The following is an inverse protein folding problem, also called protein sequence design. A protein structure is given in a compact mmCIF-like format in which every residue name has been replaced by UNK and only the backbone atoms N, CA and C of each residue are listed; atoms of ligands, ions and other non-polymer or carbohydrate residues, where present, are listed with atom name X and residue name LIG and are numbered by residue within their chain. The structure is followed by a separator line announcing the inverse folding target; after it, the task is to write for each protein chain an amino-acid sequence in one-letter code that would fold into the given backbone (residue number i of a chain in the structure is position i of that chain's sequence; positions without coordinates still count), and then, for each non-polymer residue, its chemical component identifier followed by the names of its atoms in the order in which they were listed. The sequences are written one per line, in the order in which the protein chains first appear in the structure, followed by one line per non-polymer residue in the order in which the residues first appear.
data_IF_998323146335
#
_entry.id   IF_998323146335
#
_cell.length_a   1.000
_cell.length_b   1.000
_cell.length_c   1.000
_cell.angle_alpha   90.00
_cell.angle_beta   90.00
_cell.angle_gamma   90.00
#
_symmetry.space_group_name_H-M   'P 1'
#
loop_
_entity.id
_entity.type
_entity.pdbx_description
1 polymer ?
#
# COMPACT_ATOMS: atom_id res chain seq x y z
N UNK A 1 -4.63 -20.13 -16.67
CA UNK A 1 -4.70 -21.68 -16.46
C UNK A 1 -5.00 -21.78 -17.84
N UNK A 2 -4.57 -23.18 -18.78
CA UNK A 2 -4.71 -23.71 -19.73
C UNK A 2 -6.45 -23.72 -19.88
N UNK A 3 -6.62 -23.55 -20.90
CA UNK A 3 -8.11 -23.70 -21.07
C UNK A 3 -8.46 -25.13 -21.33
N UNK A 4 -7.69 -25.94 -20.47
CA UNK A 4 -8.25 -27.59 -20.12
C UNK A 4 -8.20 -27.61 -18.58
N UNK A 5 -7.74 -26.87 -18.13
CA UNK A 5 -8.23 -27.18 -16.49
C UNK A 5 -9.20 -26.87 -16.17
N UNK A 6 -9.91 -28.36 -15.07
CA UNK A 6 -11.28 -28.61 -14.72
C UNK A 6 -10.46 -28.87 -13.19
N UNK A 7 -11.46 -28.40 -12.25
CA UNK A 7 -10.99 -28.99 -10.39
C UNK A 7 -12.58 -29.30 -10.51
N UNK A 8 -12.74 -30.18 -9.80
CA UNK A 8 -13.78 -30.49 -9.23
C UNK A 8 -13.63 -31.13 -7.77
N UNK A 9 -14.98 -30.65 -6.96
CA UNK A 9 -14.75 -30.97 -5.82
C UNK A 9 -15.14 -31.85 -5.05
N UNK A 10 -15.35 -33.13 -4.47
CA UNK A 10 -16.28 -33.91 -3.78
C UNK A 10 -15.89 -34.24 -2.04
N UNK A 11 -17.04 -34.32 -1.85
CA UNK A 11 -17.03 -34.39 -0.14
C UNK A 11 -17.27 -35.95 0.16
N UNK A 12 -16.26 -36.60 1.02
CA UNK A 12 -15.91 -37.90 1.57
C UNK A 12 -17.63 -38.75 1.56
N UNK A 13 -18.31 -37.86 2.23
CA UNK A 13 -19.43 -38.54 1.95
C UNK A 13 -20.25 -39.33 1.35
N UNK A 14 -19.55 -38.97 -0.07
CA UNK A 14 -20.01 -39.61 -1.11
C UNK A 14 -19.84 -40.83 -1.48
N UNK A 15 -17.94 -40.95 -0.88
CA UNK A 15 -17.49 -42.51 -0.39
C UNK A 15 -18.45 -43.49 0.77
N UNK A 16 -18.78 -42.80 1.66
CA UNK A 16 -19.28 -43.30 3.21
C UNK A 16 -20.74 -43.82 3.02
N UNK A 17 -21.71 -43.07 2.19
CA UNK A 17 -23.02 -43.40 1.75
C UNK A 17 -23.14 -44.09 0.78
N UNK A 18 -22.19 -44.53 -0.06
CA UNK A 18 -21.97 -45.02 -1.45
C UNK A 18 -23.10 -44.59 -2.34
N UNK A 19 -22.92 -43.18 -2.56
CA UNK A 19 -24.14 -42.19 -3.15
C UNK A 19 -24.02 -42.00 -4.75
N UNK A 20 -24.83 -41.82 -5.64
CA UNK A 20 -24.70 -41.86 -6.72
C UNK A 20 -23.11 -40.86 -7.39
N UNK A 21 -22.77 -40.05 -6.82
CA UNK A 21 -21.60 -39.43 -6.63
C UNK A 21 -20.53 -40.11 -6.66
N UNK A 22 -20.58 -41.10 -6.49
CA UNK A 22 -19.47 -42.55 -6.45
C UNK A 22 -19.07 -42.66 -7.50
N UNK A 23 -19.90 -43.10 -8.50
CA UNK A 23 -19.57 -43.39 -9.84
C UNK A 23 -18.79 -42.34 -10.32
N UNK A 24 -19.47 -40.83 -10.15
CA UNK A 24 -19.00 -40.04 -11.14
C UNK A 24 -17.13 -39.40 -10.35
N UNK A 25 -17.46 -39.77 -8.82
CA UNK A 25 -15.78 -39.23 -8.09
C UNK A 25 -15.34 -40.64 -9.10
N UNK A 26 -15.46 -41.77 -9.50
CA UNK A 26 -14.56 -42.85 -9.51
C UNK A 26 -14.28 -42.67 -11.16
N UNK A 27 -14.95 -42.50 -11.75
CA UNK A 27 -14.46 -42.04 -13.40
C UNK A 27 -13.66 -40.68 -13.13
N UNK A 28 -13.62 -39.50 -12.59
CA UNK A 28 -13.06 -38.28 -12.74
C UNK A 28 -12.01 -38.85 -12.31
N UNK A 29 -11.96 -39.51 -11.33
CA UNK A 29 -10.40 -39.66 -10.41
C UNK A 29 -9.85 -40.62 -11.68
N UNK A 30 -10.14 -41.79 -12.63
CA UNK A 30 -9.63 -42.12 -13.48
C UNK A 30 -8.95 -41.22 -14.50
N UNK A 31 -9.48 -40.07 -14.80
CA UNK A 31 -9.14 -39.28 -15.91
C UNK A 31 -8.27 -37.90 -15.27
N UNK A 32 -7.91 -38.16 -13.70
CA UNK A 32 -7.14 -36.65 -13.30
C UNK A 32 -5.97 -37.08 -13.36
N UNK A 33 -5.13 -35.80 -13.69
CA UNK A 33 -3.46 -35.71 -13.42
C UNK A 33 -3.35 -35.14 -11.57
N UNK A 34 -3.99 -35.23 -11.06
CA UNK A 34 -3.95 -34.77 -9.79
C UNK A 34 -4.92 -35.08 -8.92
N UNK A 35 -4.69 -35.17 -7.80
CA UNK A 35 -5.73 -35.66 -6.64
C UNK A 35 -5.15 -35.24 -5.38
N UNK A 36 -6.32 -34.14 -4.76
CA UNK A 36 -5.99 -33.09 -3.33
C UNK A 36 -6.81 -33.61 -1.92
N UNK A 37 -6.50 -34.67 -1.50
CA UNK A 37 -6.75 -35.16 0.01
C UNK A 37 -7.17 -33.88 0.93
N UNK A 38 -7.97 -33.85 1.27
CA UNK A 38 -7.93 -32.44 2.12
C UNK A 38 -9.01 -33.14 3.55
N UNK A 39 -8.32 -33.05 4.54
CA UNK A 39 -8.89 -33.59 5.64
C UNK A 39 -9.94 -34.88 6.31
N UNK A 40 -9.46 -35.58 5.11
CA UNK A 40 -9.84 -36.83 5.25
C UNK A 40 -9.24 -37.82 6.04
N UNK A 41 -10.28 -38.21 7.03
CA UNK A 41 -9.83 -38.87 8.67
C UNK A 41 -10.76 -40.11 8.40
N UNK A 42 -11.25 -40.72 8.21
CA UNK A 42 -12.60 -41.93 7.68
C UNK A 42 -12.19 -43.11 7.01
N UNK A 43 -11.86 -44.03 8.32
CA UNK A 43 -11.41 -45.18 7.39
C UNK A 43 -11.91 -45.67 6.49
N UNK A 44 -13.08 -46.21 6.11
CA UNK A 44 -13.36 -46.01 4.64
C UNK A 44 -13.68 -45.84 3.77
N UNK A 45 -12.95 -43.79 3.70
CA UNK A 45 -12.86 -43.13 2.82
C UNK A 45 -10.96 -43.05 2.29
N UNK A 46 -10.70 -43.78 3.01
CA UNK A 46 -9.20 -43.64 3.47
C UNK A 46 -8.79 -44.74 2.51
N UNK A 47 -9.53 -46.22 2.99
CA UNK A 47 -9.34 -47.76 2.37
C UNK A 47 -9.96 -47.17 0.60
N UNK A 48 -11.03 -46.53 0.75
CA UNK A 48 -11.47 -46.42 -0.94
C UNK A 48 -10.35 -45.46 -1.71
N UNK A 49 -10.23 -44.60 -1.05
CA UNK A 49 -8.95 -43.69 -1.89
C UNK A 49 -7.51 -44.09 -2.36
N UNK A 50 -7.25 -45.31 -1.59
CA UNK A 50 -5.85 -45.88 -1.45
C UNK A 50 -6.17 -46.96 -2.85
N UNK A 51 -7.28 -47.45 -2.65
CA UNK A 51 -7.82 -48.53 -3.83
C UNK A 51 -7.84 -47.89 -5.34
N UNK A 52 -8.36 -46.45 -5.27
CA UNK A 52 -8.68 -46.29 -6.63
C UNK A 52 -8.26 -44.81 -7.03
N UNK A 53 -7.10 -44.65 -6.71
CA UNK A 53 -5.83 -43.43 -6.61
C UNK A 53 -4.12 -44.11 -6.97
N UNK A 54 -4.28 -44.71 -7.20
CA UNK A 54 -2.69 -45.62 -7.67
C UNK A 54 -2.33 -45.26 -8.96
N UNK A 55 -3.16 -45.33 -9.85
CA UNK A 55 -2.83 -44.40 -11.41
C UNK A 55 -2.58 -43.02 -11.11
N UNK A 56 -3.25 -42.20 -9.93
CA UNK A 56 -2.75 -40.73 -10.48
C UNK A 56 -2.06 -40.41 -9.97
N UNK A 57 -1.05 -39.71 -10.95
CA UNK A 57 0.59 -39.37 -11.14
C UNK A 57 0.32 -38.42 -9.74
N UNK A 58 -0.01 -37.77 -9.29
CA UNK A 58 0.05 -36.54 -8.20
C UNK A 58 -0.71 -36.35 -7.63
N UNK A 59 -0.50 -37.15 -6.13
CA UNK A 59 -1.69 -36.87 -4.80
C UNK A 59 -1.02 -35.99 -3.50
N UNK A 60 -1.86 -35.04 -3.19
CA UNK A 60 -1.23 -34.15 -2.61
C UNK A 60 -2.35 -34.67 -1.39
N UNK A 61 -2.00 -34.60 0.08
CA UNK A 61 -3.03 -35.18 1.15
C UNK A 61 -2.18 -33.78 1.71
N UNK A 62 -3.35 -33.17 2.30
CA UNK A 62 -3.58 -32.34 3.28
C UNK A 62 -4.24 -32.82 4.62
N UNK A 63 -4.12 -32.58 5.92
CA UNK A 63 -4.60 -33.14 7.41
C UNK A 63 -5.09 -34.35 6.64
N UNK A 64 -4.70 -35.36 6.16
CA UNK A 64 -5.48 -36.67 6.00
C UNK A 64 -3.97 -37.83 6.16
N UNK A 65 -4.47 -38.84 6.19
CA UNK A 65 -2.89 -39.77 6.75
C UNK A 65 -1.80 -39.89 6.02
N UNK A 66 -0.88 -40.50 5.98
CA UNK A 66 0.48 -40.16 5.35
C UNK A 66 0.38 -41.49 4.22
N UNK A 67 -0.40 -42.32 3.95
CA UNK A 67 -0.83 -43.68 3.58
C UNK A 67 -1.79 -43.28 2.33
N UNK A 68 -2.29 -42.06 2.31
CA UNK A 68 -2.94 -41.63 1.06
C UNK A 68 -1.73 -40.76 0.20
N UNK A 69 -0.87 -40.31 0.62
CA UNK A 69 -0.35 -39.48 -0.08
C UNK A 69 1.13 -40.14 -0.22
N UNK A 70 1.87 -40.21 -1.70
CA UNK A 70 3.26 -41.06 -1.96
C UNK A 70 4.51 -40.47 -3.15
N UNK A 71 3.79 -39.27 -3.71
CA UNK A 71 4.66 -38.41 -4.84
C UNK A 71 4.83 -37.33 -4.60
N UNK A 72 4.28 -36.45 -4.23
CA UNK A 72 4.91 -35.09 -3.73
C UNK A 72 5.13 -34.75 -2.90
N UNK A 73 5.39 -35.57 -1.48
CA UNK A 73 6.21 -35.57 0.23
C UNK A 73 5.03 -34.08 0.32
N UNK A 74 4.16 -34.28 0.86
CA UNK A 74 3.89 -33.14 1.69
C UNK A 74 4.23 -33.27 3.36
N UNK A 75 4.46 -32.74 4.16
CA UNK A 75 3.87 -32.88 5.49
C UNK A 75 2.67 -33.09 5.78
N UNK A 76 2.33 -33.85 6.89
CA UNK A 76 0.84 -34.44 7.37
C UNK A 76 0.48 -34.23 8.80
N UNK A 77 -0.26 -33.01 8.92
CA UNK A 77 -0.19 -32.95 10.05
C UNK A 77 -1.14 -33.75 11.04
N UNK A 78 -0.65 -34.84 12.12
CA UNK A 78 -2.10 -36.00 12.46
C UNK A 78 -2.75 -34.88 13.23
N UNK A 79 -4.15 -35.60 12.89
CA UNK A 79 -4.88 -34.61 13.35
C UNK A 79 -5.25 -35.39 14.91
N UNK A 80 -4.31 -35.17 16.13
CA UNK A 80 -5.27 -35.49 17.39
C UNK A 80 -5.90 -35.13 17.84
N UNK A 81 -6.80 -36.14 17.65
CA UNK A 81 -8.57 -35.88 18.66
C UNK A 81 -9.16 -34.70 18.53
N UNK A 82 -10.66 -34.00 17.67
CA UNK A 82 -11.54 -33.27 17.93
C UNK A 82 -11.62 -32.66 16.87
N UNK A 83 -12.76 -32.04 16.62
CA UNK A 83 -13.68 -31.42 15.39
C UNK A 83 -12.73 -30.70 14.60
N UNK A 84 -12.05 -30.90 13.53
CA UNK A 84 -11.60 -30.55 12.24
C UNK A 84 -11.42 -28.93 12.32
N UNK A 85 -12.61 -28.37 12.17
CA UNK A 85 -12.75 -27.15 12.04
C UNK A 85 -12.69 -26.20 13.19
N UNK A 86 -12.52 -26.51 14.50
CA UNK A 86 -12.09 -25.93 15.35
C UNK A 86 -10.62 -26.07 15.92
N UNK A 87 -10.49 -26.83 15.22
CA UNK A 87 -8.81 -26.70 15.67
C UNK A 87 -7.58 -26.54 14.77
N UNK A 88 -8.41 -25.62 13.57
CA UNK A 88 -7.57 -25.32 12.42
C UNK A 88 -7.53 -23.81 12.46
N UNK A 89 -8.69 -23.44 12.96
CA UNK A 89 -8.78 -22.01 13.72
C UNK A 89 -7.88 -21.82 14.95
N UNK A 90 -7.45 -22.86 16.11
CA UNK A 90 -6.62 -22.35 16.69
C UNK A 90 -4.90 -22.80 16.39
N UNK A 91 -4.70 -23.22 15.05
CA UNK A 91 -3.70 -23.44 14.27
C UNK A 91 -3.22 -22.38 13.83
N UNK A 92 -4.23 -21.21 13.16
CA UNK A 92 -3.85 -19.78 12.73
C UNK A 92 -4.19 -18.92 14.01
N UNK A 93 -3.99 -19.55 15.15
CA UNK A 93 -4.10 -18.38 16.64
C UNK A 93 -2.87 -18.60 17.37
N UNK A 94 -2.29 -17.98 17.18
CA UNK A 94 -1.16 -17.43 18.21
C UNK A 94 -0.47 -18.16 19.32
N UNK A 95 -1.28 -19.70 19.62
CA UNK A 95 -0.56 -20.29 20.66
C UNK A 95 0.27 -21.72 20.39
N UNK A 96 0.35 -22.25 19.18
CA UNK A 96 1.74 -22.60 18.59
C UNK A 96 1.98 -22.15 17.85
N UNK A 97 3.15 -21.79 17.78
CA UNK A 97 3.89 -20.64 16.62
C UNK A 97 4.61 -22.09 15.72
N UNK A 98 4.69 -23.33 16.30
CA UNK A 98 5.84 -24.39 15.93
C UNK A 98 4.82 -24.78 14.56
N UNK A 99 3.68 -25.29 15.34
CA UNK A 99 2.27 -25.73 14.31
C UNK A 99 2.09 -24.75 12.38
N UNK A 100 2.01 -23.51 13.64
CA UNK A 100 1.91 -22.88 12.06
C UNK A 100 2.88 -22.94 11.32
N UNK A 101 4.08 -23.02 12.12
CA UNK A 101 5.31 -22.79 11.12
C UNK A 101 5.52 -24.25 10.28
N UNK A 102 5.25 -25.16 10.75
CA UNK A 102 5.67 -26.51 9.80
C UNK A 102 4.15 -26.20 9.00
N UNK A 103 3.26 -25.61 9.04
CA UNK A 103 2.15 -25.65 7.83
C UNK A 103 3.06 -24.92 6.70
N UNK A 104 2.92 -23.50 6.99
CA UNK A 104 3.74 -22.52 6.38
C UNK A 104 5.54 -22.95 5.30
N UNK A 105 5.86 -23.81 6.21
CA UNK A 105 7.19 -24.78 5.74
C UNK A 105 6.26 -25.39 4.74
N UNK A 106 5.43 -26.67 4.86
CA UNK A 106 5.11 -27.53 3.75
C UNK A 106 4.62 -26.77 2.65
N UNK A 107 3.78 -25.53 3.19
CA UNK A 107 3.25 -24.93 1.97
C UNK A 107 4.45 -24.28 0.94
N UNK A 108 5.31 -23.72 1.70
CA UNK A 108 6.18 -23.20 0.62
C UNK A 108 7.35 -24.18 0.23
N UNK A 109 7.52 -25.39 0.58
CA UNK A 109 8.34 -26.24 0.27
C UNK A 109 7.70 -27.35 -1.17
N UNK A 110 6.37 -27.33 -0.73
CA UNK A 110 5.50 -27.55 -1.82
C UNK A 110 5.46 -26.55 -3.10
N UNK A 111 5.10 -25.70 -2.92
CA UNK A 111 5.70 -24.26 -3.10
C UNK A 111 6.91 -23.98 -4.56
N UNK A 112 7.69 -24.31 -3.71
CA UNK A 112 9.12 -24.67 -4.52
C UNK A 112 9.00 -25.17 -5.37
N UNK A 113 8.68 -26.67 -4.51
CA UNK A 113 9.02 -27.88 -5.61
C UNK A 113 8.36 -28.01 -6.86
N UNK A 114 7.27 -26.95 -7.07
CA UNK A 114 6.28 -27.43 -8.02
C UNK A 114 6.04 -26.29 -8.76
N UNK A 115 6.98 -26.05 -9.84
CA UNK A 115 6.45 -25.05 -10.60
C UNK A 115 5.37 -24.92 -11.41
N UNK A 116 4.14 -25.76 -11.47
CA UNK A 116 3.04 -25.88 -12.33
C UNK A 116 2.01 -24.96 -11.49
N UNK A 117 1.24 -24.46 -12.37
CA UNK A 117 0.71 -22.63 -11.74
C UNK A 117 -0.89 -23.26 -11.23
N UNK A 118 -1.15 -25.26 -11.20
CA UNK A 118 -2.27 -25.98 -10.94
C UNK A 118 -2.39 -25.97 -9.47
N UNK A 119 -0.83 -26.56 -9.15
CA UNK A 119 -0.73 -27.06 -8.01
C UNK A 119 -0.76 -25.56 -6.83
N UNK A 120 0.31 -24.54 -7.37
CA UNK A 120 0.35 -23.37 -6.66
C UNK A 120 -1.49 -22.97 -6.77
N UNK A 121 -2.27 -23.20 -7.21
CA UNK A 121 -4.31 -22.59 -7.34
C UNK A 121 -3.97 -23.15 -6.65
N UNK A 122 -4.40 -24.63 -6.22
CA UNK A 122 -5.17 -25.39 -5.59
C UNK A 122 -4.19 -25.44 -4.13
N UNK A 123 -3.07 -25.21 -3.93
CA UNK A 123 -2.55 -24.59 -2.58
C UNK A 123 -2.99 -23.63 -2.65
N UNK A 124 -3.51 -22.47 -2.75
CA UNK A 124 -4.27 -21.24 -2.36
C UNK A 124 -5.42 -21.42 -2.20
N UNK A 125 -6.35 -22.14 -2.59
CA UNK A 125 -7.63 -22.43 -2.71
C UNK A 125 -7.97 -23.54 -1.10
N UNK A 126 -6.95 -24.01 -1.08
CA UNK A 126 -6.82 -24.88 0.44
C UNK A 126 -6.75 -23.89 1.65
N UNK A 127 -5.31 -23.04 1.59
CA UNK A 127 -5.46 -22.10 2.62
C UNK A 127 -6.39 -21.08 2.69
N UNK A 128 -6.89 -20.76 1.54
CA UNK A 128 -7.99 -19.85 1.60
C UNK A 128 -9.65 -20.40 1.84
N UNK A 129 -9.42 -22.18 2.05
CA UNK A 129 -10.70 -22.66 2.51
C UNK A 129 -10.06 -22.71 4.38
N UNK A 130 -9.32 -23.01 4.74
CA UNK A 130 -9.00 -23.16 6.06
C UNK A 130 -8.21 -21.61 7.01
N UNK A 131 -8.16 -20.58 6.40
CA UNK A 131 -7.49 -19.38 6.31
C UNK A 131 -9.12 -18.64 6.35
N UNK A 132 -9.08 -17.91 7.50
CA UNK A 132 -10.79 -17.06 7.77
C UNK A 132 -10.34 -16.38 5.99
N UNK A 133 -11.52 -16.25 5.11
CA UNK A 133 -11.26 -15.94 4.19
C UNK A 133 -10.94 -14.42 4.18
N UNK A 134 -9.60 -13.87 3.74
CA UNK A 134 -9.22 -12.94 3.34
C UNK A 134 -9.92 -12.43 2.44
N UNK A 135 -11.00 -11.16 2.62
CA UNK A 135 -11.90 -10.58 1.76
C UNK A 135 -11.17 -9.92 0.56
N UNK A 136 -10.00 -10.14 0.60
CA UNK A 136 -9.06 -9.34 -0.70
C UNK A 136 -9.33 -11.05 -1.85
N UNK A 137 -8.90 -11.81 -0.80
CA UNK A 137 -9.18 -12.99 -2.38
C UNK A 137 -10.19 -13.37 -2.65
N UNK A 138 -11.45 -12.96 -1.80
CA UNK A 138 -13.03 -12.83 -2.00
C UNK A 138 -12.51 -11.66 -3.46
N UNK A 139 -12.50 -10.45 -3.47
CA UNK A 139 -12.54 -9.55 -4.68
C UNK A 139 -11.69 -10.28 -5.89
N UNK A 140 -10.63 -10.98 -5.62
CA UNK A 140 -9.60 -11.24 -6.61
C UNK A 140 -10.36 -12.02 -7.41
N UNK A 141 -11.31 -13.15 -6.51
CA UNK A 141 -12.43 -14.08 -7.37
C UNK A 141 -13.43 -13.48 -8.30
N UNK A 142 -13.39 -12.19 -7.63
CA UNK A 142 -14.34 -11.19 -8.53
C UNK A 142 -13.81 -10.81 -9.73
N UNK A 143 -12.42 -10.67 -9.69
CA UNK A 143 -11.75 -9.82 -10.89
C UNK A 143 -11.17 -10.76 -12.23
N UNK A 144 -11.32 -12.42 -11.64
CA UNK A 144 -10.95 -13.15 -12.49
C UNK A 144 -9.92 -13.61 -12.50
N UNK A 145 -9.18 -15.16 -12.91
CA UNK A 145 -8.35 -16.21 -13.16
C UNK A 145 -7.11 -15.25 -13.73
N UNK A 146 -7.04 -14.10 -14.24
CA UNK A 146 -5.99 -13.91 -14.82
C UNK A 146 -4.82 -12.78 -13.77
N UNK A 147 -5.94 -12.38 -12.60
CA UNK A 147 -5.26 -11.28 -11.37
C UNK A 147 -4.75 -12.70 -10.44
N UNK A 148 -5.39 -14.12 -10.19
CA UNK A 148 -4.90 -14.75 -9.38
C UNK A 148 -3.56 -15.54 -9.78
N UNK A 149 -3.38 -16.01 -11.30
CA UNK A 149 -2.23 -16.39 -11.91
C UNK A 149 -1.30 -15.35 -11.65
N UNK A 150 -1.44 -14.33 -11.94
CA UNK A 150 -0.39 -13.48 -12.16
C UNK A 150 0.12 -13.61 -10.46
N UNK A 151 -0.70 -13.18 -9.23
CA UNK A 151 0.29 -13.09 -8.53
C UNK A 151 0.81 -14.33 -8.06
N UNK A 152 0.00 -15.41 -8.67
CA UNK A 152 1.06 -16.75 -8.03
C UNK A 152 1.63 -17.41 -8.82
N UNK A 153 1.80 -17.21 -9.58
CA UNK A 153 2.86 -16.92 -10.82
C UNK A 153 4.25 -16.14 -10.52
N UNK A 154 3.78 -15.04 -10.17
CA UNK A 154 4.79 -13.87 -10.17
C UNK A 154 5.22 -13.68 -8.24
N UNK A 155 4.53 -13.72 -7.80
CA UNK A 155 4.57 -13.22 -5.80
C UNK A 155 3.97 -14.17 -5.23
N UNK A 156 4.08 -15.25 -5.33
CA UNK A 156 3.35 -16.02 -4.58
C UNK A 156 3.84 -16.05 -3.48
N UNK A 157 5.50 -16.45 -2.78
CA UNK A 157 6.12 -15.95 -1.77
C UNK A 157 5.84 -14.76 -1.08
N UNK A 158 5.38 -13.36 -2.03
CA UNK A 158 4.81 -12.53 -1.20
C UNK A 158 3.39 -12.41 -0.76
N UNK A 159 2.84 -13.16 -1.78
CA UNK A 159 1.65 -13.61 -0.64
C UNK A 159 1.27 -14.49 -0.32
N UNK A 160 2.20 -15.64 0.17
CA UNK A 160 1.85 -16.35 1.37
C UNK A 160 2.22 -15.97 2.36
N UNK A 161 3.77 -15.26 2.58
CA UNK A 161 4.24 -14.68 3.61
C UNK A 161 3.23 -13.47 4.45
N UNK A 162 2.91 -12.51 3.67
CA UNK A 162 1.51 -11.57 3.85
C UNK A 162 -0.17 -12.35 4.22
N UNK A 163 -0.51 -13.20 4.10
CA UNK A 163 -1.21 -14.16 4.30
C UNK A 163 -1.04 -15.19 6.25
N UNK A 164 0.09 -15.36 6.29
CA UNK A 164 0.40 -15.89 7.28
C UNK A 164 1.32 -14.90 8.50
N UNK A 165 1.11 -13.53 8.01
CA UNK A 165 1.75 -12.24 8.47
C UNK A 165 0.04 -11.59 9.17
N UNK A 166 0.08 -11.52 10.99
CA UNK A 166 -1.43 -11.30 11.31
C UNK A 166 -1.69 -9.54 10.92
N UNK A 167 -0.31 -8.80 11.42
CA UNK A 167 -0.44 -7.38 10.57
C UNK A 167 -0.68 -7.34 8.96
N UNK A 168 -0.05 -7.76 8.17
CA UNK A 168 -0.17 -7.97 6.63
C UNK A 168 -1.98 -8.40 6.21
N UNK A 169 -2.32 -9.26 6.97
CA UNK A 169 -3.56 -9.62 6.88
C UNK A 169 -4.65 -8.46 7.59
N UNK A 170 -4.60 -7.80 8.50
CA UNK A 170 -5.29 -6.96 8.98
C UNK A 170 -5.09 -5.82 8.14
N UNK A 171 -4.05 -4.90 7.80
CA UNK A 171 -4.15 -4.54 6.87
C UNK A 171 -5.11 -4.43 5.81
N UNK A 172 -4.93 -5.60 5.08
CA UNK A 172 -5.73 -5.94 3.69
C UNK A 172 -6.64 -6.14 3.71
N UNK A 173 -7.24 -6.75 5.30
CA UNK A 173 -8.59 -6.78 5.37
C UNK A 173 -9.47 -4.91 5.59
N UNK A 174 -8.29 -3.80 6.22
CA UNK A 174 -8.62 -2.96 6.32
C UNK A 174 -8.38 -1.76 5.35
N UNK A 175 -7.97 -2.25 4.53
CA UNK A 175 -7.82 -1.43 2.95
C UNK A 175 -8.67 -1.66 2.03
N UNK A 176 -9.54 -2.81 2.22
CA UNK A 176 -10.04 -3.58 1.43
C UNK A 176 -11.89 -3.04 1.95
N UNK A 177 -11.69 -2.63 3.16
CA UNK A 177 -13.11 -1.84 3.29
C UNK A 177 -13.23 -0.72 3.48
N UNK A 178 -11.68 0.45 2.68
CA UNK A 178 -11.83 1.90 2.44
C UNK A 178 -12.38 1.86 1.17
N UNK A 179 -12.91 3.01 0.56
CA UNK A 179 -13.31 3.73 -0.90
C UNK A 179 -11.71 4.13 -1.30
N UNK A 180 -11.74 3.42 -2.53
CA UNK A 180 -10.29 3.59 -3.12
C UNK A 180 -9.86 4.74 -3.46
N UNK A 181 -10.49 5.97 -2.96
CA UNK A 181 -10.38 7.19 -3.14
C UNK A 181 -10.18 7.93 -1.42
N UNK A 182 -10.34 7.25 -0.89
CA UNK A 182 -10.19 7.73 0.70
C UNK A 182 -8.66 7.37 1.30
N UNK A 183 -8.25 8.62 1.00
CA UNK A 183 -7.05 8.39 1.73
C UNK A 183 -6.78 8.31 2.68
N UNK A 184 -7.19 8.96 3.93
CA UNK A 184 -7.47 8.95 4.99
C UNK A 184 -7.76 7.50 5.55
N UNK A 185 -8.64 6.78 5.10
CA UNK A 185 -9.23 5.79 5.61
C UNK A 185 -7.42 4.73 5.06
N UNK A 186 -7.32 4.66 3.98
CA UNK A 186 -6.36 4.02 3.71
C UNK A 186 -4.88 3.86 4.21
N UNK A 187 -4.82 5.27 4.52
CA UNK A 187 -3.54 5.79 5.36
C UNK A 187 -3.71 5.50 6.96
N UNK A 188 -4.60 5.04 7.49
CA UNK A 188 -5.34 4.89 8.61
C UNK A 188 -4.64 3.19 8.45
N UNK A 189 -5.29 2.63 7.74
CA UNK A 189 -4.75 1.12 7.63
C UNK A 189 -3.39 0.94 7.46
N UNK A 190 -2.38 1.26 6.41
CA UNK A 190 -1.18 0.93 6.66
C UNK A 190 -0.82 1.56 8.00
N UNK A 191 -0.86 2.77 8.56
CA UNK A 191 -0.27 3.21 9.38
C UNK A 191 -0.86 2.53 11.00
N UNK A 192 -1.64 2.07 10.94
CA UNK A 192 -2.30 1.00 12.23
C UNK A 192 -1.47 -0.74 12.45
N UNK A 193 -1.04 -1.20 10.79
CA UNK A 193 -0.85 -2.36 10.37
C UNK A 193 0.42 -2.60 9.74
N UNK A 194 1.75 -1.90 10.00
CA UNK A 194 2.50 -1.78 9.34
C UNK A 194 3.36 -3.04 9.55
N UNK A 195 3.96 -3.67 8.49
CA UNK A 195 4.02 -4.86 8.42
C UNK A 195 5.26 -4.82 6.64
N UNK A 196 6.66 -5.26 7.49
CA UNK A 196 7.08 -5.41 6.18
C UNK A 196 6.82 -6.51 5.14
N UNK A 197 6.02 -7.05 5.57
CA UNK A 197 5.06 -8.52 3.96
C UNK A 197 4.18 -7.70 3.32
N UNK A 198 3.15 -6.94 4.07
CA UNK A 198 2.48 -5.81 3.27
C UNK A 198 3.18 -4.92 2.44
N UNK A 199 4.65 -4.16 2.84
CA UNK A 199 5.34 -3.89 1.87
C UNK A 199 5.69 -4.95 0.70
N UNK A 200 6.55 -5.69 1.18
CA UNK A 200 6.74 -6.47 -0.14
C UNK A 200 5.61 -7.12 -0.90
N UNK A 201 4.63 -7.81 -0.72
CA UNK A 201 3.49 -8.32 -1.58
C UNK A 201 2.74 -6.92 -2.74
N UNK A 202 2.52 -5.55 -1.62
CA UNK A 202 2.59 -4.37 -2.16
C UNK A 202 3.19 -4.48 -3.80
N UNK A 203 4.82 -3.85 -3.54
CA UNK A 203 6.04 -4.06 -4.24
C UNK A 203 5.52 -5.30 -5.44
N UNK A 204 5.34 -6.24 -4.66
CA UNK A 204 5.72 -7.37 -6.05
C UNK A 204 4.46 -7.69 -6.99
N UNK A 205 2.81 -7.63 -6.27
CA UNK A 205 1.56 -7.88 -6.76
C UNK A 205 1.04 -6.51 -7.33
N UNK A 206 1.67 -4.80 -7.22
CA UNK A 206 0.99 -3.70 -7.56
C UNK A 206 1.93 -3.09 -7.95
N UNK A 207 3.11 -3.18 -7.64
CA UNK A 207 4.06 -2.05 -8.61
C UNK A 207 4.83 -2.62 -9.69
N UNK A 208 5.52 -4.47 -9.10
CA UNK A 208 6.38 -4.78 -10.32
C UNK A 208 5.77 -5.45 -11.11
N UNK A 209 4.10 -6.05 -11.24
CA UNK A 209 3.72 -7.33 -11.94
C UNK A 209 2.46 -6.78 -12.13
N UNK A 210 2.30 -5.79 -11.73
CA UNK A 210 0.46 -4.98 -11.78
C UNK A 210 -0.68 -6.12 -12.02
N UNK A 211 -0.62 -6.82 -10.85
CA UNK A 211 -1.50 -8.38 -10.97
C UNK A 211 -3.50 -7.73 -10.85
N UNK A 212 -3.00 -6.40 -10.61
CA UNK A 212 -4.88 -6.10 -10.41
C UNK A 212 -4.99 -4.92 -11.71
N UNK A 213 -4.11 -5.40 -12.57
CA UNK A 213 -4.67 -4.13 -13.80
C UNK A 213 -4.85 -2.68 -13.61
N UNK A 214 -4.14 -2.23 -12.25
CA UNK A 214 -4.51 -1.03 -12.19
C UNK A 214 -3.88 0.09 -12.67
N UNK A 215 -4.10 0.93 -13.03
CA UNK A 215 -3.49 2.39 -13.75
C UNK A 215 -4.14 3.68 -13.20
N UNK A 216 -3.38 4.72 -12.74
CA UNK A 216 -3.18 6.26 -12.84
C UNK A 216 -2.63 6.97 -12.91
N UNK A 217 -2.78 7.95 -14.13
CA UNK A 217 -2.37 9.31 -14.50
C UNK A 217 -2.21 10.57 -13.71
N UNK A 218 -0.53 11.03 -13.72
CA UNK A 218 -0.51 12.18 -13.11
C UNK A 218 -0.59 12.99 -14.42
N UNK A 219 -0.63 14.27 -14.39
CA UNK A 219 -0.63 15.81 -15.66
C UNK A 219 0.87 15.59 -15.92
N UNK A 220 1.16 15.74 -17.12
CA UNK A 220 2.38 15.96 -18.22
C UNK A 220 2.61 17.36 -17.40
N UNK A 221 1.36 18.37 -17.52
CA UNK A 221 1.52 19.94 -17.76
C UNK A 221 0.65 20.22 -16.76
N UNK A 222 1.48 21.32 -16.70
CA UNK A 222 0.26 22.13 -15.05
C UNK A 222 -0.95 22.37 -15.41
N UNK A 223 -1.93 22.23 -14.45
CA UNK A 223 -3.36 22.71 -14.53
C UNK A 223 -3.78 23.12 -14.18
N UNK A 224 -3.08 24.36 -13.26
CA UNK A 224 -3.28 25.78 -12.83
C UNK A 224 -2.18 26.35 -13.24
N UNK A 225 -2.61 27.85 -13.34
CA UNK A 225 -1.24 28.42 -14.21
C UNK A 225 0.09 28.97 -12.79
N UNK A 226 1.55 28.41 -13.58
CA UNK A 226 2.55 28.58 -12.60
C UNK A 226 2.37 30.10 -11.99
N UNK A 227 2.96 30.48 -10.55
CA UNK A 227 3.51 31.96 -10.60
C UNK A 227 4.86 32.15 -11.57
N UNK A 228 4.14 33.20 -12.27
CA UNK A 228 5.01 34.38 -12.94
C UNK A 228 6.21 34.76 -12.98
N UNK A 229 5.91 35.81 -12.10
CA UNK A 229 7.07 36.28 -11.24
C UNK A 229 7.04 36.26 -9.81
N UNK A 230 8.06 36.78 -9.64
CA UNK A 230 8.51 36.49 -8.14
C UNK A 230 9.12 38.01 -7.49
N UNK A 231 8.47 38.83 -6.57
CA UNK A 231 9.21 39.88 -6.08
C UNK A 231 9.94 41.21 -7.85
N UNK A 232 8.55 40.90 -8.15
CA UNK A 232 9.09 41.63 -9.88
C UNK A 232 9.96 41.41 -10.63
N UNK A 233 9.87 39.86 -10.41
CA UNK A 233 11.51 39.21 -10.95
C UNK A 233 11.03 38.24 -12.31
N UNK A 234 10.98 37.60 -13.39
CA UNK A 234 10.48 36.13 -13.93
C UNK A 234 10.56 35.33 -13.42
N UNK A 235 10.20 34.63 -13.23
CA UNK A 235 10.11 33.08 -12.22
C UNK A 235 11.19 32.34 -13.05
N UNK A 236 12.09 31.75 -12.85
CA UNK A 236 13.04 30.79 -13.52
C UNK A 236 12.88 29.51 -12.52
N UNK A 237 13.65 28.78 -12.96
CA UNK A 237 13.76 27.63 -12.35
C UNK A 237 14.62 27.32 -11.19
N UNK A 238 15.57 28.36 -10.83
CA UNK A 238 16.18 28.28 -9.58
C UNK A 238 15.89 28.84 -8.85
N UNK A 239 15.19 30.19 -9.36
CA UNK A 239 14.26 31.10 -7.96
C UNK A 239 12.95 29.90 -7.70
N UNK A 240 12.12 29.72 -8.32
CA UNK A 240 11.54 28.80 -8.41
C UNK A 240 11.72 27.54 -6.90
N UNK A 241 13.09 26.89 -7.27
CA UNK A 241 13.54 26.17 -6.54
C UNK A 241 13.64 26.60 -5.07
N UNK A 242 14.60 27.82 -4.88
CA UNK A 242 15.23 28.33 -3.78
C UNK A 242 14.06 29.15 -3.24
N UNK A 243 12.76 29.19 -3.39
CA UNK A 243 11.66 29.44 -2.60
C UNK A 243 11.05 28.50 -1.82
N UNK A 244 11.30 27.01 -2.23
CA UNK A 244 10.57 25.63 -1.40
C UNK A 244 11.97 26.01 -0.33
N UNK A 245 13.50 25.96 -0.94
CA UNK A 245 14.66 25.86 0.21
C UNK A 245 14.51 26.95 1.12
N UNK A 246 14.41 28.14 0.30
CA UNK A 246 14.93 29.05 1.27
C UNK A 246 14.39 29.60 1.81
N UNK A 247 12.98 29.83 2.29
CA UNK A 247 11.92 29.66 3.43
C UNK A 247 11.95 28.95 4.13
N UNK A 248 12.31 27.40 4.05
CA UNK A 248 12.87 26.54 4.92
C UNK A 248 13.50 27.23 5.49
N UNK A 249 14.69 27.67 5.36
CA UNK A 249 16.04 27.80 6.46
C UNK A 249 16.05 29.12 6.97
N UNK A 250 14.94 29.71 6.69
CA UNK A 250 14.49 31.28 7.76
C UNK A 250 13.29 30.44 9.15
N UNK A 251 12.75 29.48 9.06
CA UNK A 251 11.79 28.52 9.68
C UNK A 251 12.40 27.57 10.73
N UNK A 252 13.66 27.80 11.08
CA UNK A 252 13.49 26.56 11.97
C UNK A 252 13.71 24.67 11.70
N UNK A 253 13.93 25.03 10.13
CA UNK A 253 13.78 23.70 9.12
C UNK A 253 12.55 23.56 8.85
N UNK A 254 11.40 23.74 9.03
CA UNK A 254 9.90 23.76 8.32
C UNK A 254 9.35 24.68 8.23
N UNK A 255 8.37 24.51 7.15
CA UNK A 255 7.17 25.34 7.20
C UNK A 255 5.97 24.32 7.38
N UNK A 256 4.74 24.97 7.75
CA UNK A 256 3.26 24.42 8.16
C UNK A 256 2.41 24.13 7.12
N UNK A 257 2.04 23.22 6.75
CA UNK A 257 0.40 23.75 6.20
C UNK A 257 -0.13 24.08 6.88
N UNK A 258 -0.82 25.18 6.65
CA UNK A 258 -2.12 26.10 7.27
C UNK A 258 -3.17 25.43 7.28
N UNK A 259 -3.64 24.97 5.82
CA UNK A 259 -5.04 24.33 5.42
C UNK A 259 -4.44 23.83 3.87
N UNK A 260 -5.59 22.88 3.37
CA UNK A 260 -5.59 22.07 2.21
C UNK A 260 -7.09 21.39 1.61
N UNK A 261 -7.09 21.85 0.23
CA UNK A 261 -8.46 20.84 0.04
C UNK A 261 -8.47 19.46 0.06
N UNK A 262 -8.01 18.61 0.96
CA UNK A 262 -8.50 17.26 1.11
C UNK A 262 -8.63 17.26 2.44
N UNK A 263 -9.60 16.30 2.33
CA UNK A 263 -10.36 15.78 3.91
C UNK A 263 -8.85 15.61 4.74
N UNK A 264 -7.49 14.80 4.35
CA UNK A 264 -6.64 14.40 4.86
C UNK A 264 -6.22 15.79 5.76
N UNK A 265 -6.10 16.71 5.56
CA UNK A 265 -5.77 18.07 6.35
C UNK A 265 -6.46 17.82 6.74
N UNK A 266 -7.23 17.94 7.70
CA UNK A 266 -7.88 17.73 8.85
C UNK A 266 -7.59 16.58 9.87
N UNK A 267 -7.85 15.54 9.41
CA UNK A 267 -7.35 14.22 10.31
C UNK A 267 -5.93 13.89 10.18
N UNK A 268 -5.10 14.78 9.83
CA UNK A 268 -3.62 14.35 10.24
C UNK A 268 -3.21 15.53 10.54
N UNK A 269 -3.03 15.58 11.54
CA UNK A 269 -2.13 16.58 12.27
C UNK A 269 -0.88 16.95 13.08
N UNK A 270 -0.46 18.32 13.12
CA UNK A 270 1.10 18.51 12.88
C UNK A 270 1.83 18.25 11.60
N UNK A 271 1.23 18.82 10.79
CA UNK A 271 2.00 18.56 9.02
C UNK A 271 2.91 20.04 8.75
N UNK A 272 4.23 19.14 8.83
CA UNK A 272 5.71 20.07 8.36
C UNK A 272 5.68 19.50 7.13
N UNK A 273 6.63 20.45 6.42
CA UNK A 273 6.66 20.62 5.04
C UNK A 273 8.54 20.35 4.74
N UNK A 274 9.25 19.55 5.00
CA UNK A 274 11.04 19.81 4.98
C UNK A 274 11.43 20.11 3.48
N UNK A 275 11.89 20.64 3.06
CA UNK A 275 12.45 21.06 1.69
C UNK A 275 14.23 20.97 1.82
N UNK A 276 14.75 20.32 1.08
CA UNK A 276 16.61 20.48 1.35
C UNK A 276 17.00 19.99 0.23
N UNK A 277 18.37 20.14 0.09
CA UNK A 277 19.79 19.67 -1.11
C UNK A 277 19.83 19.36 -0.13
N UNK A 278 19.98 17.17 -1.30
CA UNK A 278 21.26 16.90 -0.52
C UNK A 278 22.85 17.14 -0.95
N UNK A 279 23.53 16.31 -0.46
CA UNK A 279 24.88 16.11 -0.73
C UNK A 279 25.36 15.98 -2.17
N UNK A 280 24.66 15.16 -3.05
CA UNK A 280 24.77 14.91 -4.63
C UNK A 280 24.45 16.51 -5.17
N UNK A 281 25.16 16.96 -6.40
CA UNK A 281 24.60 18.19 -7.03
C UNK A 281 23.53 17.95 -7.75
N UNK A 282 22.33 18.74 -7.99
CA UNK A 282 21.30 18.30 -8.58
C UNK A 282 20.36 17.25 -7.61
N UNK A 283 20.58 16.78 -6.74
CA UNK A 283 19.63 16.45 -5.49
C UNK A 283 18.61 17.24 -4.49
N UNK A 284 17.43 17.17 -4.76
CA UNK A 284 16.44 17.81 -4.34
C UNK A 284 15.68 16.88 -3.23
N UNK A 285 15.10 17.31 -2.41
CA UNK A 285 14.37 16.46 -1.54
C UNK A 285 13.47 16.74 -0.93
N UNK A 286 12.10 16.54 -0.49
CA UNK A 286 10.92 16.94 0.10
C UNK A 286 10.85 15.74 1.13
N UNK A 287 10.05 16.02 2.03
CA UNK A 287 9.96 14.86 3.59
C UNK A 287 8.59 15.79 4.41
N UNK A 288 8.06 15.25 3.48
CA UNK A 288 6.44 15.77 4.61
C UNK A 288 6.44 14.92 6.21
N UNK A 289 6.58 15.07 6.67
CA UNK A 289 6.48 14.93 8.85
C UNK A 289 4.89 15.30 9.12
N UNK A 290 4.01 14.86 10.26
CA UNK A 290 2.84 14.51 9.96
C UNK A 290 2.33 13.58 11.19
N UNK A 291 1.40 13.63 11.68
CA UNK A 291 1.04 12.63 12.55
C UNK A 291 -0.27 11.90 12.22
N UNK A 292 -0.65 10.82 12.51
CA UNK A 292 -1.78 10.34 11.85
C UNK A 292 -2.72 9.33 13.48
N UNK A 293 -3.80 9.14 13.49
CA UNK A 293 -4.04 8.84 14.35
C UNK A 293 -4.64 7.11 14.00
N UNK A 294 -4.31 6.07 14.23
CA UNK A 294 -3.84 5.02 14.12
C UNK A 294 -5.84 4.34 14.73
N UNK A 295 -6.16 3.49 14.39
CA UNK A 295 -7.44 2.78 14.07
C UNK A 295 -7.54 2.51 15.70
N UNK A 296 -6.51 2.33 16.65
CA UNK A 296 -6.78 1.74 18.32
C UNK A 296 -6.67 3.22 18.62
N UNK A 297 -6.54 4.67 17.78
CA UNK A 297 -6.71 5.92 18.42
C UNK A 297 -4.90 6.50 18.90
N UNK A 298 -4.33 5.82 18.96
CA UNK A 298 -2.72 6.46 18.79
C UNK A 298 -2.29 7.52 17.79
N UNK A 299 -1.53 8.26 18.53
CA UNK A 299 -1.06 9.35 17.30
C UNK A 299 0.69 9.09 17.20
N UNK A 300 0.98 8.80 15.36
CA UNK A 300 2.58 8.12 15.69
C UNK A 300 2.44 9.47 14.35
N UNK A 301 3.84 9.52 14.49
CA UNK A 301 4.89 10.32 13.73
C UNK A 301 4.93 9.12 12.23
N UNK A 302 4.72 10.34 11.29
CA UNK A 302 4.56 9.75 9.66
C UNK A 302 5.47 10.50 9.07
N UNK A 303 6.58 10.36 8.57
CA UNK A 303 7.78 10.90 7.27
C UNK A 303 8.21 10.03 6.55
N UNK A 304 8.09 10.92 5.27
CA UNK A 304 8.17 10.14 4.03
C UNK A 304 8.98 10.85 2.90
N UNK A 305 10.39 10.33 2.36
CA UNK A 305 11.24 10.75 1.98
C UNK A 305 10.62 11.02 -0.17
N UNK A 306 10.76 12.11 -0.70
CA UNK A 306 10.29 12.52 -1.80
C UNK A 306 11.59 12.65 -2.64
N UNK A 307 11.94 12.33 -3.71
CA UNK A 307 12.95 13.11 -4.80
C UNK A 307 11.76 14.14 -5.56
N UNK A 308 12.66 14.84 -5.67
CA UNK A 308 12.03 16.18 -6.18
C UNK A 308 12.73 16.41 -7.51
N UNK A 309 11.90 16.60 -8.79
CA UNK A 309 12.79 17.18 -9.94
C UNK A 309 12.24 18.31 -10.67
N UNK A 310 12.64 19.47 -11.44
CA UNK A 310 12.09 19.95 -11.95
C UNK A 310 11.64 19.86 -12.92
N UNK A 311 10.11 20.54 -13.09
CA UNK A 311 8.94 20.70 -14.32
C UNK A 311 9.84 21.23 -15.57
N UNK A 312 8.93 20.78 -16.61
CA UNK A 312 9.53 21.50 -17.64
C UNK A 312 9.00 23.00 -17.75
N UNK A 313 8.76 23.47 -16.82
CA UNK A 313 8.14 24.98 -16.91
C UNK A 313 8.44 25.48 -15.49
N UNK A 314 9.25 26.45 -15.17
CA UNK A 314 9.45 27.39 -13.91
C UNK A 314 8.28 27.23 -12.96
N UNK A 315 8.66 26.81 -12.34
CA UNK A 315 7.31 26.91 -10.81
C UNK A 315 6.53 25.64 -10.94
N UNK A 316 7.22 24.34 -11.74
CA UNK A 316 6.66 22.85 -11.58
C UNK A 316 7.62 22.35 -11.46
N UNK A 317 7.30 21.19 -10.40
CA UNK A 317 8.13 19.82 -9.93
C UNK A 317 7.12 18.47 -9.85
N UNK A 318 7.96 17.71 -10.12
CA UNK A 318 7.75 16.03 -10.02
C UNK A 318 8.46 15.70 -8.23
N UNK A 319 7.11 15.27 -7.98
CA UNK A 319 7.74 14.28 -6.54
C UNK A 319 7.87 12.89 -6.94
N UNK A 320 9.12 12.11 -6.46
CA UNK A 320 7.98 10.55 -6.40
C UNK A 320 8.87 9.86 -5.24
N UNK A 321 8.47 8.95 -4.41
CA UNK A 321 8.69 8.10 -3.00
C UNK A 321 8.20 6.76 -3.72
N UNK A 322 8.80 5.87 -3.17
CA UNK A 322 8.53 4.75 -3.17
C UNK A 322 7.87 4.04 -1.49
N UNK A 323 6.54 3.97 -1.46
CA UNK A 323 5.63 3.75 -0.21
C UNK A 323 4.78 2.87 0.29
N UNK A 324 5.18 2.14 1.22
CA UNK A 324 4.69 0.39 1.25
C UNK A 324 4.31 -0.38 0.25
N UNK A 325 5.59 0.02 -0.34
CA UNK A 325 5.71 -1.28 -2.39
C UNK A 325 5.21 -0.57 -2.80
N UNK A 326 4.77 1.06 -3.22
CA UNK A 326 3.98 1.52 -4.08
C UNK A 326 4.88 2.52 -4.93
N UNK A 327 5.19 3.10 -5.76
CA UNK A 327 5.45 4.03 -6.11
C UNK A 327 4.19 5.44 -6.80
N UNK A 328 4.30 6.05 -5.17
CA UNK A 328 3.52 7.48 -5.73
C UNK A 328 4.36 8.46 -6.27
N UNK A 329 3.79 9.12 -7.28
CA UNK A 329 4.47 10.37 -7.88
C UNK A 329 3.46 11.71 -8.00
N UNK A 330 3.97 13.13 -8.22
CA UNK A 330 3.09 14.11 -7.77
C UNK A 330 3.57 15.07 -8.89
N UNK A 331 2.60 15.90 -9.18
CA UNK A 331 2.91 16.79 -9.67
C UNK A 331 2.31 17.97 -9.33
N UNK A 332 3.01 18.72 -9.03
CA UNK A 332 3.17 20.25 -8.02
C UNK A 332 3.77 21.76 -8.63
N UNK A 333 2.62 22.82 -8.67
CA UNK A 333 2.89 23.96 -9.47
C UNK A 333 3.09 24.79 -8.56
N UNK A 334 3.61 25.89 -8.14
CA UNK A 334 3.51 27.16 -7.28
C UNK A 334 2.52 27.99 -8.20
N UNK A 335 1.48 28.14 -7.44
CA UNK A 335 0.57 28.71 -7.90
C UNK A 335 0.69 30.23 -7.61
N UNK A 336 1.24 30.86 -5.90
CA UNK A 336 1.28 32.08 -5.40
C UNK A 336 2.64 31.59 -4.11
N UNK A 337 2.95 32.95 -4.22
CA UNK A 337 3.57 33.02 -2.92
C UNK A 337 3.85 34.08 -2.48
N UNK A 338 3.50 34.92 -1.38
CA UNK A 338 4.08 36.15 -0.79
C UNK A 338 5.12 36.92 -0.31
N UNK A 339 5.26 37.94 -1.27
CA UNK A 339 6.86 38.74 -0.98
C UNK A 339 7.31 38.56 0.61
N UNK A 340 6.94 38.35 1.42
CA UNK A 340 7.19 38.49 2.95
C UNK A 340 7.46 37.06 3.33
N UNK A 341 7.03 36.14 2.21
CA UNK A 341 7.03 34.69 2.85
C UNK A 341 5.83 34.08 3.97
N UNK A 342 4.85 35.02 4.08
CA UNK A 342 4.48 34.75 5.43
C UNK A 342 2.87 33.94 5.06
N UNK A 343 3.22 33.15 3.52
CA UNK A 343 2.35 32.10 3.26
C UNK A 343 2.35 32.28 1.85
N UNK A 344 2.11 30.88 1.33
CA UNK A 344 2.30 30.04 -0.08
C UNK A 344 1.09 29.04 -0.69
N UNK A 345 1.04 29.26 -2.11
CA UNK A 345 -0.11 28.18 -2.11
C UNK A 345 0.37 27.48 -3.29
N UNK A 346 0.31 26.12 -2.78
CA UNK A 346 0.74 25.39 -4.13
C UNK A 346 -0.50 24.07 -4.63
N UNK A 347 -0.41 24.07 -5.66
CA UNK A 347 -1.52 23.19 -6.35
C UNK A 347 -0.64 21.73 -6.38
N UNK A 348 -1.28 20.62 -5.97
CA UNK A 348 -0.89 19.30 -6.80
C UNK A 348 -2.00 18.17 -7.58
N UNK A 349 -1.02 17.37 -8.26
CA UNK A 349 -1.67 16.40 -8.61
C UNK A 349 -1.12 15.47 -8.37
N UNK A 350 -1.31 14.10 -7.91
CA UNK A 350 -0.65 12.54 -7.74
C UNK A 350 -1.28 11.70 -8.20
N UNK A 351 -0.68 10.62 -8.17
CA UNK A 351 -1.09 9.17 -8.29
C UNK A 351 -0.29 8.10 -7.78
N UNK A 352 -1.33 7.40 -7.12
CA UNK A 352 -0.31 5.91 -6.84
C UNK A 352 -0.63 5.34 -8.34
N UNK A 353 -0.05 4.87 -9.10
CA UNK A 353 -0.59 4.38 -10.60
C UNK A 353 -1.06 3.25 -10.61
N UNK A 354 -0.12 2.44 -10.09
CA UNK A 354 0.00 0.82 -9.16
C UNK A 354 -1.22 0.35 -8.42
N UNK A 355 -1.08 1.20 -7.67
CA UNK A 355 -2.64 1.16 -6.82
C UNK A 355 -3.98 1.77 -7.40
N UNK A 356 -3.87 2.31 -8.56
CA UNK A 356 -5.00 3.06 -9.33
C UNK A 356 -5.57 4.28 -8.65
N UNK A 357 -4.88 4.97 -7.54
CA UNK A 357 -5.33 6.16 -7.09
C UNK A 357 -4.56 7.24 -7.84
N UNK A 358 -5.92 8.38 -7.94
CA UNK A 358 -5.06 9.69 -8.15
C UNK A 358 -5.77 10.62 -7.43
N UNK A 359 -5.18 11.65 -7.35
CA UNK A 359 -6.08 12.79 -6.28
C UNK A 359 -5.36 14.08 -6.39
N UNK A 360 -6.34 15.45 -6.50
CA UNK A 360 -5.53 16.56 -6.95
C UNK A 360 -6.04 17.75 -5.91
N UNK A 361 -5.80 18.64 -5.48
CA UNK A 361 -6.06 19.69 -4.47
C UNK A 361 -4.48 20.70 -4.57
N UNK A 362 -5.00 22.23 -3.88
CA UNK A 362 -3.87 22.74 -3.17
C UNK A 362 -3.73 22.64 -1.57
N UNK A 363 -2.54 23.14 -1.59
CA UNK A 363 -2.08 23.33 -0.05
C UNK A 363 -1.41 25.00 0.00
N UNK A 364 -1.79 25.58 1.49
CA UNK A 364 -1.38 26.40 1.64
C UNK A 364 -0.85 26.12 2.67
N UNK A 365 0.25 26.78 2.70
CA UNK A 365 1.42 27.01 3.89
C UNK A 365 1.94 28.17 4.62
N UNK A 366 2.16 28.05 5.67
CA UNK A 366 2.96 29.29 6.04
C UNK A 366 3.72 28.82 7.18
N UNK A 367 4.56 30.08 7.85
CA UNK A 367 5.65 29.50 9.00
C UNK A 367 5.24 28.74 10.10
N UNK A 368 4.03 29.38 10.65
CA UNK A 368 3.42 28.91 12.43
C UNK A 368 2.45 27.97 12.03
N UNK A 369 2.01 27.76 10.37
CA UNK A 369 0.83 26.83 10.26
C UNK A 369 -0.93 27.65 10.66
N UNK A 370 -0.30 28.49 11.11
CA UNK A 370 -2.24 29.48 10.98
C UNK A 370 -2.35 30.23 9.50
N UNK A 371 -3.48 30.26 9.38
CA UNK A 371 -4.43 30.70 8.41
C UNK A 371 -4.01 32.28 8.42
N UNK A 372 -3.43 32.70 7.21
CA UNK A 372 -2.75 34.15 7.12
C UNK A 372 -3.87 34.97 7.04
N UNK A 373 -3.97 35.96 8.26
CA UNK A 373 -4.34 37.44 8.52
C UNK A 373 -5.06 37.97 7.08
N UNK A 374 -6.32 38.40 7.40
CA UNK A 374 -7.12 38.93 6.65
C UNK A 374 -6.32 39.94 5.30
N UNK A 375 -4.90 40.53 5.53
CA UNK A 375 -5.03 41.58 4.68
C UNK A 375 -3.58 40.80 3.93
N UNK A 376 -3.69 39.34 4.17
CA UNK A 376 -3.01 38.84 2.63
C UNK A 376 -4.21 37.98 1.95
N UNK A 377 -5.35 38.78 1.77
CA UNK A 377 -6.87 37.92 1.36
C UNK A 377 -7.18 37.99 0.13
N UNK A 378 -7.22 39.12 -0.59
CA UNK A 378 -7.24 39.60 -1.72
C UNK A 378 -6.62 38.69 -2.99
N UNK A 379 -5.00 38.77 -2.33
CA UNK A 379 -4.07 38.17 -3.42
C UNK A 379 -3.89 36.50 -2.95
N UNK A 380 -4.39 36.07 -1.63
CA UNK A 380 -4.85 34.69 -2.04
C UNK A 380 -5.91 34.01 -2.41
N UNK A 381 -7.13 35.19 -2.05
CA UNK A 381 -8.31 34.83 -2.94
C UNK A 381 -8.00 34.43 -4.42
N UNK A 382 -7.54 35.14 -4.65
CA UNK A 382 -7.23 35.28 -6.31
C UNK A 382 -6.45 34.10 -6.78
N UNK A 383 -5.82 33.58 -5.66
CA UNK A 383 -4.30 32.25 -5.75
C UNK A 383 -5.56 30.90 -5.95
N UNK A 384 -5.99 31.00 -5.16
CA UNK A 384 -7.35 30.04 -4.69
C UNK A 384 -8.02 29.81 -5.92
N UNK A 385 -8.80 31.64 -6.22
CA UNK A 385 -9.42 31.30 -7.99
C UNK A 385 -8.80 31.01 -8.95
N UNK A 386 -7.17 30.98 -9.49
CA UNK A 386 -6.53 30.53 -10.28
C UNK A 386 -6.85 29.07 -9.93
N UNK A 387 -6.81 28.43 -9.32
CA UNK A 387 -6.87 26.91 -8.85
C UNK A 387 -8.38 26.39 -8.98
N UNK A 388 -9.50 27.49 -9.35
CA UNK A 388 -10.99 26.62 -9.04
C UNK A 388 -11.52 26.26 -7.82
N UNK A 389 -10.94 26.51 -6.47
CA UNK A 389 -10.93 26.66 -5.52
C UNK A 389 -11.34 27.58 -4.57
N UNK A 390 -12.38 27.43 -3.67
CA UNK A 390 -13.01 28.46 -2.68
C UNK A 390 -12.36 27.90 -1.48
N UNK A 391 -11.92 29.53 -0.81
CA UNK A 391 -11.71 29.16 0.69
C UNK A 391 -12.31 28.24 1.12
N UNK A 392 -13.40 28.43 1.45
CA UNK A 392 -14.21 27.49 2.26
C UNK A 392 -14.35 26.14 2.11
N UNK A 393 -13.76 25.79 0.66
CA UNK A 393 -13.09 23.96 0.41
C UNK A 393 -11.59 23.80 1.10
N UNK A 394 -11.34 24.77 1.53
CA UNK A 394 -10.00 24.25 2.34
C UNK A 394 -10.44 23.84 3.89
N UNK A 395 -9.65 22.79 3.98
CA UNK A 395 -9.58 22.01 5.25
C UNK A 395 -8.36 22.36 6.38
N UNK A 396 -8.51 22.90 7.69
CA UNK A 396 -7.59 23.64 8.47
C UNK A 396 -6.89 22.26 9.27
N UNK A 397 -5.38 22.48 9.07
CA UNK A 397 -4.63 21.30 10.12
C UNK A 397 -4.09 21.94 11.41
N UNK A 398 -4.94 20.90 12.16
CA UNK A 398 -3.92 21.43 13.63
C UNK A 398 -2.56 21.04 13.96
N UNK A 399 -2.11 22.12 14.09
CA UNK A 399 -0.75 22.32 14.43
C UNK A 399 -0.77 22.36 15.69
N UNK A 400 -1.47 22.76 17.00
CA UNK A 400 -1.19 22.87 18.43
C UNK A 400 -0.77 22.21 18.80
N UNK A 401 -0.06 20.56 19.07
CA UNK A 401 0.10 19.86 20.08
C UNK A 401 1.23 19.07 19.55
N UNK A 402 2.21 19.58 18.90
CA UNK A 402 3.32 19.22 17.86
C UNK A 402 4.75 18.98 18.57
N UNK A 403 4.69 18.24 19.69
CA UNK A 403 5.57 18.29 20.34
C UNK A 403 6.29 16.78 19.62
N UNK A 404 7.89 16.77 20.05
CA UNK A 404 8.40 15.56 19.25
C UNK A 404 8.55 15.48 18.39
N UNK A 405 8.21 15.88 16.90
CA UNK A 405 8.02 15.92 15.85
C UNK A 405 9.44 15.56 15.09
N UNK A 406 9.92 14.64 14.42
CA UNK A 406 11.18 14.34 13.87
C UNK A 406 11.45 15.38 12.46
N UNK A 407 12.04 16.29 13.19
CA UNK A 407 12.48 17.64 12.10
C UNK A 407 13.61 17.64 11.47
N UNK A 408 15.00 16.37 12.34
CA UNK A 408 16.79 16.24 11.48
C UNK A 408 16.36 15.76 10.23
N UNK A 409 17.18 16.82 8.95
CA UNK A 409 17.38 16.45 8.23
C UNK A 409 19.18 15.74 7.88
N UNK A 410 19.14 15.01 7.05
CA UNK A 410 20.44 14.19 6.86
C UNK A 410 21.59 15.15 6.70
N UNK A 411 22.86 14.57 7.50
CA UNK A 411 23.76 15.08 7.11
C UNK A 411 24.34 15.52 6.42
N UNK A 412 25.24 16.87 6.09
CA UNK A 412 25.44 17.56 4.65
C UNK A 412 24.42 17.68 3.80
N UNK A 413 23.22 17.83 4.53
CA UNK A 413 22.18 18.74 3.45
C UNK A 413 22.29 20.04 3.43
N UNK A 414 21.68 20.74 2.55
CA UNK A 414 22.05 22.33 2.76
C UNK A 414 20.31 22.65 2.60
N UNK A 415 20.16 23.69 3.56
CA UNK A 415 18.79 24.48 2.96
C UNK A 415 19.04 25.88 2.79
N UNK A 416 20.43 26.48 1.71
CA UNK A 416 20.83 27.52 2.26
C UNK A 416 20.03 27.96 0.43
N UNK A 417 19.66 29.49 0.28
CA UNK A 417 19.11 29.68 -0.63
C UNK A 417 19.48 31.28 -0.90
N UNK A 418 19.56 31.47 -2.14
CA UNK A 418 20.08 32.55 -3.13
C UNK A 418 18.60 33.54 -2.28
N UNK A 419 17.63 33.37 -2.67
CA UNK A 419 16.25 33.87 -2.34
C UNK A 419 16.34 34.81 -0.82
N UNK A 420 16.67 33.98 -0.31
CA UNK A 420 16.71 34.30 1.17
C UNK A 420 18.13 35.20 1.62
N UNK A 421 19.44 34.85 0.85
CA UNK A 421 20.78 35.66 1.13
C UNK A 421 20.22 37.33 0.68
N UNK A 422 19.79 37.37 -0.15
CA UNK A 422 19.06 39.05 -0.82
C UNK A 422 18.39 39.52 0.65
N UNK A 423 18.01 39.40 1.61
CA UNK A 423 16.77 39.65 2.11
C UNK A 423 17.06 39.71 4.13
N UNK A 424 18.43 39.80 4.50
CA UNK A 424 19.05 39.59 5.60
C UNK A 424 18.71 40.85 6.01
N UNK A 425 18.25 41.97 6.05
CA UNK A 425 17.70 43.36 5.71
C UNK A 425 16.10 43.08 6.68
N UNK A 426 15.49 42.28 6.17
CA UNK A 426 14.16 42.39 6.32
C UNK A 426 13.64 41.51 8.01
N UNK A 427 15.19 40.42 7.63
CA UNK A 427 14.33 39.77 9.27
C UNK A 427 14.54 40.66 10.70
N UNK A 428 15.74 41.35 10.27
CA UNK A 428 16.26 42.64 11.56
C UNK A 428 14.78 43.59 12.26
N UNK A 429 13.73 43.32 11.14
CA UNK A 429 13.16 44.75 11.58
C UNK A 429 11.28 44.04 12.12
N UNK A 430 11.29 43.12 12.32
CA UNK A 430 10.34 42.40 12.81
C UNK A 430 10.63 41.48 14.58
N UNK A 431 11.89 41.70 15.19
CA UNK A 431 11.72 41.63 16.12
C UNK A 431 11.23 42.29 17.78
#
# INVERSE_FOLDING_TARGET
MDEGFKMLVFSDKCIKSNDSNLEVLQRELARSDMLLNVAVSDQKSIAWLQKNSGSIPNVVCFESPSSLGNKLGGTFVENRGGNIFGKLADVVRPKSSKEALEVVKTVSDAWERHNADDIRFCLLVIINSYIKPVPILKNLRAKGLSTLTCMLKNCGTEVLNCLFDPNCRKALQCLNSCAPTDQVCNYRCIASYESPYLEAFSLCVLQKNNCLELDAKIPSKPVVPPLSMFRREVLNHEIAEDLFVGWLGSLEWSWRVAAGQNPAYDQFPCQYQLFYRGKARGSFWYEPVFQVRTLDGKLVWRRRRYRVRRGNVPGTFYFSVLDNGVVSKEFWTIVDVSDDFSWGLFHYSGAAAAAGQSYTGAVLVSPDGMYPPEMGGQRLLSALEKCSIKDWELYTVDNCSCEGAPLGIPEGSSLHSKVQARDEKWVSKTR
#
